data_IF_173398377740
#
_entry.id   IF_173398377740
#
_cell.length_a   1.000
_cell.length_b   1.000
_cell.length_c   1.000
_cell.angle_alpha   90.00
_cell.angle_beta   90.00
_cell.angle_gamma   90.00
#
_symmetry.space_group_name_H-M   'P 1'
#
loop_
_entity.id
_entity.type
_entity.pdbx_description
1 polymer ?
#
# COMPACT_ATOMS: atom_id res chain seq x y z
N UNK A 1 -36.21 5.73 37.10
CA UNK A 1 -35.32 4.64 37.24
C UNK A 1 -34.07 5.41 35.93
N UNK A 2 -33.40 6.37 36.05
CA UNK A 2 -32.38 7.06 34.69
C UNK A 2 -31.73 5.69 34.55
N UNK A 3 -31.96 5.33 33.28
CA UNK A 3 -30.84 4.31 32.66
C UNK A 3 -29.64 4.89 32.21
N UNK A 4 -28.70 4.95 33.04
CA UNK A 4 -27.08 5.05 33.19
C UNK A 4 -26.70 4.38 31.30
N UNK A 5 -26.89 5.22 30.83
CA UNK A 5 -25.94 5.30 29.49
C UNK A 5 -24.77 5.09 29.21
N UNK A 6 -23.91 4.12 29.71
CA UNK A 6 -22.69 4.29 29.92
C UNK A 6 -22.04 4.61 28.15
N UNK A 7 -21.11 5.93 28.17
CA UNK A 7 -20.54 6.60 27.98
C UNK A 7 -19.32 5.23 27.15
N UNK A 8 -19.67 4.61 25.79
CA UNK A 8 -19.13 3.21 25.66
C UNK A 8 -17.55 3.92 24.86
N UNK A 9 -17.29 5.84 25.16
CA UNK A 9 -15.74 6.26 24.63
C UNK A 9 -15.26 5.80 25.68
N UNK A 10 -15.27 5.30 26.82
CA UNK A 10 -14.80 5.09 27.99
C UNK A 10 -14.52 3.76 28.24
N UNK A 11 -15.39 2.89 27.35
CA UNK A 11 -14.81 0.81 27.83
C UNK A 11 -13.90 0.81 26.49
N UNK A 12 -12.78 -0.47 27.25
CA UNK A 12 -11.82 -0.64 26.65
C UNK A 12 -11.36 -1.94 27.07
N UNK A 13 -10.92 -3.02 26.14
CA UNK A 13 -10.68 -4.03 26.01
C UNK A 13 -8.93 -4.23 26.85
N UNK A 14 -9.29 -3.58 28.25
CA UNK A 14 -7.96 -3.84 29.24
C UNK A 14 -7.27 -5.18 29.16
N UNK A 15 -7.82 -6.14 29.11
CA UNK A 15 -7.57 -7.83 28.77
C UNK A 15 -6.91 -8.21 27.67
N UNK A 16 -7.43 -7.12 26.57
CA UNK A 16 -7.28 -7.79 25.40
C UNK A 16 -6.00 -7.83 25.12
N UNK A 17 -5.60 -9.55 24.91
CA UNK A 17 -3.78 -9.88 24.26
C UNK A 17 -3.78 -10.47 22.96
N UNK A 18 -4.77 -10.85 22.37
CA UNK A 18 -4.85 -11.20 20.84
C UNK A 18 -6.15 -10.58 20.17
N UNK A 19 -5.47 -9.72 19.16
CA UNK A 19 -6.49 -9.45 18.16
C UNK A 19 -6.42 -10.26 16.83
N UNK A 20 -7.39 -10.74 15.91
CA UNK A 20 -7.01 -10.83 14.61
C UNK A 20 -7.96 -10.93 13.75
N UNK A 21 -8.09 -9.76 12.83
CA UNK A 21 -8.77 -9.36 12.03
C UNK A 21 -8.16 -9.20 10.49
N UNK A 22 -7.03 -10.48 10.15
CA UNK A 22 -6.47 -10.49 9.07
C UNK A 22 -7.13 -11.14 7.96
N UNK A 23 -7.27 -10.65 6.99
CA UNK A 23 -7.25 -11.02 5.57
C UNK A 23 -8.97 -10.82 5.14
N UNK A 24 -9.52 -10.00 5.52
CA UNK A 24 -11.25 -9.95 5.55
C UNK A 24 -11.30 -10.05 3.62
N UNK A 25 -12.38 -10.82 3.44
CA UNK A 25 -12.71 -10.87 1.71
C UNK A 25 -14.01 -10.22 1.13
N UNK A 26 -14.58 -9.53 2.27
CA UNK A 26 -15.34 -8.41 1.44
C UNK A 26 -14.67 -7.29 0.37
N UNK A 27 -15.58 -6.88 -0.36
CA UNK A 27 -14.60 -6.00 -1.36
C UNK A 27 -14.13 -4.60 -0.66
N UNK A 28 -14.52 -4.32 0.43
CA UNK A 28 -14.49 -3.04 1.04
C UNK A 28 -13.01 -3.52 1.79
N UNK A 29 -12.81 -4.64 2.56
CA UNK A 29 -11.93 -4.71 3.41
C UNK A 29 -12.29 -4.45 4.66
N UNK A 30 -11.21 -4.43 5.69
CA UNK A 30 -10.55 -3.01 6.76
C UNK A 30 -10.14 -2.00 5.94
N UNK A 31 -10.61 -0.84 6.09
CA UNK A 31 -9.97 0.56 5.72
C UNK A 31 -10.21 1.78 6.65
N UNK A 32 -9.52 2.85 6.54
CA UNK A 32 -8.80 3.79 7.40
C UNK A 32 -7.95 3.80 8.42
N UNK A 33 -7.52 4.76 8.99
CA UNK A 33 -5.94 4.66 9.83
C UNK A 33 -6.39 3.55 10.51
N UNK A 34 -5.05 2.79 11.12
CA UNK A 34 -4.94 2.30 11.76
C UNK A 34 -4.93 2.80 13.11
N UNK A 35 -5.62 1.74 14.30
CA UNK A 35 -5.73 2.12 15.26
C UNK A 35 -4.31 1.99 16.33
N UNK A 36 -4.23 2.64 17.73
CA UNK A 36 -3.18 2.57 18.17
C UNK A 36 -3.17 1.78 19.21
N UNK A 37 -3.87 1.03 19.91
CA UNK A 37 -3.70 0.15 20.62
C UNK A 37 -2.90 0.76 22.17
N UNK A 38 -2.76 2.15 22.13
CA UNK A 38 -2.14 2.78 23.19
C UNK A 38 -2.87 2.09 24.92
N UNK A 39 -3.98 1.70 24.46
CA UNK A 39 -4.82 1.57 25.87
C UNK A 39 -4.92 -0.09 26.17
N UNK A 40 -4.39 -0.71 25.45
CA UNK A 40 -4.41 -1.90 25.80
C UNK A 40 -3.13 -3.09 26.88
N UNK A 41 -2.49 -2.47 27.27
CA UNK A 41 -1.76 -2.66 27.96
C UNK A 41 -0.64 -4.61 28.05
N UNK A 42 -2.21 -5.39 28.24
CA UNK A 42 -1.79 -6.67 28.10
C UNK A 42 -2.12 -7.51 26.47
N UNK A 43 -1.82 -6.73 25.93
CA UNK A 43 -1.42 -6.81 24.14
C UNK A 43 -0.29 -7.59 23.79
N UNK A 44 -0.48 -9.16 23.24
CA UNK A 44 1.02 -9.28 22.90
C UNK A 44 1.06 -10.07 21.47
N UNK A 45 -0.08 -9.54 20.98
CA UNK A 45 -0.22 -9.57 19.42
C UNK A 45 -1.50 -9.17 18.97
N UNK A 46 -1.50 -8.47 17.64
CA UNK A 46 -2.42 -8.09 16.35
C UNK A 46 -2.00 -8.43 14.93
N UNK A 47 -3.07 -9.16 14.84
CA UNK A 47 -2.93 -9.57 13.06
C UNK A 47 -4.36 -8.79 12.33
N UNK A 48 -3.46 -7.92 11.81
CA UNK A 48 -4.60 -7.06 10.54
C UNK A 48 -4.18 -6.92 9.13
N UNK A 49 -3.04 -7.76 9.01
CA UNK A 49 -2.60 -8.19 7.52
C UNK A 49 -3.98 -8.15 6.41
N UNK A 50 -3.34 -7.61 4.91
CA UNK A 50 -4.59 -8.42 3.87
C UNK A 50 -5.62 -7.27 4.04
N UNK A 51 -5.74 -6.24 4.64
CA UNK A 51 -6.80 -5.08 4.40
C UNK A 51 -6.55 -3.75 3.93
N UNK A 52 -7.02 -2.87 3.87
CA UNK A 52 -6.79 -1.30 3.18
C UNK A 52 -6.99 -0.63 4.15
N UNK A 53 -5.93 -0.82 5.71
CA UNK A 53 -5.54 0.67 6.15
C UNK A 53 -4.91 1.07 4.98
N UNK A 54 -4.45 2.72 5.51
CA UNK A 54 -4.23 3.50 5.36
C UNK A 54 -3.61 4.77 6.31
N UNK A 55 -2.37 5.76 5.43
CA UNK A 55 -2.03 6.25 6.32
C UNK A 55 -0.84 6.04 7.68
N UNK A 56 -0.30 6.90 8.39
CA UNK A 56 0.76 6.37 9.14
C UNK A 56 0.63 5.52 10.41
N UNK A 57 1.96 4.43 10.69
CA UNK A 57 1.74 3.92 11.89
C UNK A 57 1.30 5.04 13.16
N UNK A 58 0.20 5.55 14.07
CA UNK A 58 0.11 5.99 14.88
C UNK A 58 1.77 6.12 15.43
N UNK A 59 1.79 7.15 16.28
CA UNK A 59 3.26 7.85 16.84
C UNK A 59 2.99 6.98 18.38
N UNK A 60 1.30 6.63 18.78
CA UNK A 60 1.37 6.23 20.38
C UNK A 60 0.96 5.04 20.11
N UNK A 61 1.58 4.13 18.61
CA UNK A 61 0.95 2.67 18.57
C UNK A 61 1.45 2.00 19.63
N UNK A 62 0.77 1.34 20.52
CA UNK A 62 1.46 -0.01 21.43
C UNK A 62 1.87 0.63 22.50
N UNK A 63 2.10 2.29 22.90
CA UNK A 63 2.46 2.72 23.35
C UNK A 63 2.73 2.42 25.32
N UNK A 64 1.37 1.57 26.11
CA UNK A 64 1.40 1.73 27.09
C UNK A 64 1.09 -0.39 27.54
N UNK A 65 1.68 -0.70 26.37
CA UNK A 65 2.05 -2.19 26.47
C UNK A 65 3.06 -2.52 26.89
N UNK A 66 3.42 -3.43 27.66
CA UNK A 66 4.64 -4.11 28.55
C UNK A 66 5.75 -4.56 27.81
N UNK A 67 6.49 -3.75 27.08
CA UNK A 67 7.77 -3.38 26.31
C UNK A 67 8.83 -4.84 26.48
N UNK A 68 8.16 -5.59 27.70
CA UNK A 68 9.53 -6.94 28.08
C UNK A 68 9.15 -7.97 27.28
N UNK A 69 7.67 -8.24 26.76
CA UNK A 69 6.81 -8.73 26.20
C UNK A 69 7.14 -9.72 24.91
N UNK A 70 7.33 -10.80 24.43
CA UNK A 70 7.32 -11.17 23.31
C UNK A 70 6.07 -10.45 22.38
N UNK A 71 5.84 -9.11 21.66
CA UNK A 71 5.04 -9.01 21.36
C UNK A 71 5.33 -9.26 19.56
N UNK A 72 4.04 -9.78 18.93
CA UNK A 72 4.17 -10.42 17.53
C UNK A 72 2.73 -9.52 16.80
N UNK A 73 3.64 -8.69 15.58
CA UNK A 73 2.50 -7.65 15.22
C UNK A 73 2.53 -7.79 13.78
N UNK A 74 1.45 -8.00 12.94
CA UNK A 74 1.35 -8.37 12.01
C UNK A 74 0.62 -7.27 10.93
N UNK A 75 1.00 -6.42 10.28
CA UNK A 75 -0.17 -5.00 9.80
C UNK A 75 0.55 -5.35 8.35
N UNK A 76 0.87 -6.74 7.43
CA UNK A 76 1.71 -6.53 6.27
C UNK A 76 0.23 -6.01 5.21
N UNK A 77 0.78 -6.07 3.90
CA UNK A 77 -0.38 -6.02 2.90
C UNK A 77 -1.49 -5.26 3.39
N UNK A 78 -1.40 -4.41 3.39
CA UNK A 78 -1.90 -2.85 3.56
C UNK A 78 -2.16 -1.82 3.07
N UNK A 79 -2.47 -0.43 3.06
CA UNK A 79 -1.29 1.02 2.23
C UNK A 79 -0.65 1.82 3.25
N UNK A 80 -0.34 1.15 4.52
CA UNK A 80 0.02 2.05 5.50
C UNK A 80 1.18 2.15 4.76
N UNK A 81 1.61 4.14 5.16
CA UNK A 81 2.64 5.13 4.62
C UNK A 81 3.46 5.93 5.64
N UNK A 82 4.47 6.34 5.13
CA UNK A 82 5.46 7.06 5.74
C UNK A 82 6.51 5.95 6.87
N UNK A 83 7.03 6.80 8.05
CA UNK A 83 7.88 6.56 9.06
C UNK A 83 7.61 5.29 9.62
N UNK A 84 8.33 4.46 10.55
CA UNK A 84 7.97 3.60 11.26
C UNK A 84 8.16 4.39 12.21
N UNK A 85 7.17 4.46 13.29
CA UNK A 85 7.59 5.69 14.64
C UNK A 85 8.70 4.78 15.98
N UNK A 86 9.68 6.04 15.77
CA UNK A 86 10.95 5.88 16.76
C UNK A 86 10.31 5.26 18.00
N UNK A 87 9.26 5.56 18.54
CA UNK A 87 9.16 5.00 20.00
C UNK A 87 8.44 3.54 20.26
N UNK A 88 8.99 2.76 19.25
CA UNK A 88 8.48 1.00 18.85
C UNK A 88 10.14 0.60 19.68
N UNK A 89 11.42 1.27 19.08
CA UNK A 89 12.08 1.33 19.57
C UNK A 89 12.67 0.67 21.09
N UNK A 90 11.81 1.03 21.86
CA UNK A 90 11.23 1.08 23.20
C UNK A 90 11.30 -0.45 23.74
N UNK A 91 10.77 -1.64 22.49
CA UNK A 91 10.72 -2.63 23.12
C UNK A 91 11.83 -3.69 23.06
N UNK A 92 12.12 -4.53 24.03
CA UNK A 92 12.83 -5.12 23.75
C UNK A 92 12.78 -6.67 22.86
N UNK A 93 11.71 -6.92 22.78
CA UNK A 93 11.26 -8.03 21.77
C UNK A 93 10.06 -7.67 20.68
N UNK A 94 10.12 -7.53 19.56
CA UNK A 94 9.20 -7.34 18.71
C UNK A 94 9.47 -7.56 17.63
N UNK A 95 7.82 -8.80 17.12
CA UNK A 95 8.02 -9.02 15.94
C UNK A 95 7.19 -8.28 15.20
N UNK A 96 7.54 -7.18 14.26
CA UNK A 96 6.92 -6.16 13.32
C UNK A 96 6.60 -6.72 11.95
N UNK A 97 5.68 -7.14 11.43
CA UNK A 97 5.18 -7.10 9.62
C UNK A 97 4.76 -6.18 9.14
N UNK A 98 5.50 -5.14 8.06
CA UNK A 98 5.21 -4.15 7.57
C UNK A 98 5.58 -4.68 5.43
N UNK A 99 5.50 -5.91 5.17
CA UNK A 99 5.39 -6.18 4.38
C UNK A 99 4.65 -5.92 3.30
N UNK A 100 4.77 -5.27 2.03
CA UNK A 100 3.41 -4.94 1.56
C UNK A 100 2.78 -3.80 1.26
N UNK A 101 3.28 -3.08 2.60
CA UNK A 101 2.49 -1.78 2.82
C UNK A 101 3.44 -0.62 1.90
N UNK A 102 3.41 0.59 2.12
CA UNK A 102 4.00 1.41 1.63
C UNK A 102 4.74 2.66 2.55
N UNK A 103 5.88 2.01 3.15
CA UNK A 103 6.51 2.10 4.65
C UNK A 103 7.53 2.99 3.63
N UNK A 104 7.96 4.59 3.94
CA UNK A 104 8.92 5.29 3.11
C UNK A 104 10.16 4.87 4.16
N UNK A 105 10.45 4.93 5.51
CA UNK A 105 11.72 4.92 6.62
C UNK A 105 11.71 3.92 7.44
N UNK A 106 12.40 3.20 7.80
CA UNK A 106 12.79 2.62 8.95
C UNK A 106 14.06 2.96 9.42
N UNK A 107 14.58 3.49 10.68
CA UNK A 107 15.62 3.57 11.21
C UNK A 107 16.17 2.88 11.54
N UNK A 108 17.69 2.97 11.51
CA UNK A 108 18.49 2.14 11.67
C UNK A 108 18.99 1.31 13.16
N UNK A 109 18.09 2.44 14.04
CA UNK A 109 18.25 1.86 15.51
C UNK A 109 17.60 0.68 15.53
N UNK A 110 16.47 0.47 14.74
CA UNK A 110 15.50 -0.78 14.78
C UNK A 110 16.44 -1.79 14.56
N UNK A 111 17.24 -2.32 13.96
CA UNK A 111 17.98 -3.04 13.78
C UNK A 111 19.30 -3.42 14.47
N UNK A 112 19.41 -2.54 15.70
CA UNK A 112 20.79 -2.67 16.84
C UNK A 112 20.49 -3.95 17.58
N UNK A 113 18.89 -4.16 17.94
CA UNK A 113 18.42 -5.24 18.55
C UNK A 113 17.97 -6.46 18.74
N UNK A 114 19.26 -7.31 18.59
CA UNK A 114 19.68 -8.86 18.51
C UNK A 114 18.22 -10.02 18.74
N UNK A 115 17.09 -8.93 19.35
CA UNK A 115 16.09 -9.88 20.10
C UNK A 115 14.44 -9.81 18.96
N UNK A 116 14.82 -8.87 18.12
CA UNK A 116 13.81 -8.06 17.27
C UNK A 116 13.80 -9.17 15.83
N UNK A 117 12.62 -9.72 15.51
CA UNK A 117 12.59 -10.28 14.47
C UNK A 117 12.33 -11.78 14.32
N UNK A 118 12.25 -12.54 15.98
CA UNK A 118 13.11 -13.81 15.96
C UNK A 118 14.16 -13.76 16.66
N UNK A 119 15.03 -12.54 16.21
CA UNK A 119 16.45 -12.76 16.43
C UNK A 119 16.81 -12.32 14.60
N UNK A 120 16.27 -12.35 14.40
CA UNK A 120 16.79 -12.34 12.74
C UNK A 120 17.54 -10.94 12.23
N UNK A 121 17.95 -9.41 13.38
CA UNK A 121 18.25 -8.55 13.07
C UNK A 121 19.61 -8.85 13.87
N UNK A 122 19.75 -9.17 14.16
CA UNK A 122 21.46 -9.93 14.84
C UNK A 122 22.11 -10.16 13.34
N UNK A 123 21.52 -11.35 12.61
CA UNK A 123 22.47 -11.80 11.56
C UNK A 123 22.14 -11.06 10.11
N UNK A 124 21.04 -10.83 10.09
CA UNK A 124 20.04 -9.42 8.65
C UNK A 124 20.84 -8.24 8.62
N UNK A 125 20.75 -7.90 10.01
CA UNK A 125 20.28 -6.10 10.34
C UNK A 125 19.17 -5.28 9.66
N UNK A 126 19.01 -4.68 9.61
CA UNK A 126 17.50 -4.15 8.90
C UNK A 126 17.05 -4.68 7.80
N UNK A 127 17.40 -5.48 7.20
CA UNK A 127 17.03 -5.94 5.89
C UNK A 127 16.09 -7.74 6.57
N UNK A 128 16.21 -7.88 7.64
CA UNK A 128 15.00 -8.56 8.65
C UNK A 128 13.99 -8.28 8.52
N UNK A 129 13.86 -6.67 8.64
CA UNK A 129 12.18 -6.23 8.84
C UNK A 129 12.11 -5.56 7.90
N UNK A 130 12.73 -5.12 6.91
CA UNK A 130 11.98 -4.85 5.40
C UNK A 130 13.67 -4.61 4.29
N UNK A 131 13.43 -4.69 3.46
CA UNK A 131 14.25 -4.89 2.17
C UNK A 131 14.35 -3.17 2.19
N UNK A 132 15.79 -2.38 1.87
CA UNK A 132 15.67 -1.43 1.53
C UNK A 132 14.82 -0.67 0.13
N UNK A 133 14.68 0.46 0.23
CA UNK A 133 14.02 1.53 -1.28
C UNK A 133 14.76 0.61 -2.31
N UNK A 134 14.39 0.78 -3.51
CA UNK A 134 15.12 0.51 -4.59
C UNK A 134 15.61 -1.03 -4.54
N UNK A 135 15.56 -2.17 -3.63
CA UNK A 135 15.76 -3.75 -3.46
C UNK A 135 14.28 -3.94 -2.87
N UNK A 136 14.49 -5.70 -3.68
CA UNK A 136 12.90 -6.24 -3.30
C UNK A 136 13.67 -7.81 -2.63
N UNK A 137 12.49 -8.46 -2.23
CA UNK A 137 12.68 -9.39 -1.63
C UNK A 137 11.31 -10.69 -2.00
N UNK A 138 11.57 -11.57 -2.72
CA UNK A 138 9.63 -12.23 -2.78
C UNK A 138 9.04 -12.08 -1.36
N UNK A 139 9.41 -11.95 -0.32
CA UNK A 139 9.07 -11.55 0.94
C UNK A 139 9.38 -10.35 1.77
N UNK A 140 9.32 -9.47 0.74
CA UNK A 140 9.80 -8.14 1.37
C UNK A 140 10.83 -7.67 2.50
N UNK A 141 11.52 -8.58 2.87
CA UNK A 141 12.71 -8.91 3.66
C UNK A 141 13.51 -10.21 3.50
N UNK A 142 15.01 -10.30 3.97
CA UNK A 142 15.48 -10.87 3.80
C UNK A 142 15.29 -12.24 5.17
N UNK A 143 15.18 -13.69 5.11
CA UNK A 143 14.74 -14.72 5.60
C UNK A 143 15.42 -15.68 5.88
N UNK A 144 16.34 -15.52 5.03
CA UNK A 144 17.67 -16.67 5.26
C UNK A 144 19.16 -16.11 4.51
N UNK A 145 19.69 -16.93 4.61
CA UNK A 145 21.66 -16.67 3.87
C UNK A 145 21.20 -16.93 2.17
N UNK A 146 20.18 -17.48 1.94
CA UNK A 146 20.11 -17.86 0.20
C UNK A 146 20.13 -16.51 -0.40
N UNK A 147 19.13 -15.72 -0.19
CA UNK A 147 18.79 -14.92 -0.82
C UNK A 147 18.86 -13.26 -0.39
N UNK A 148 19.46 -12.56 -0.80
CA UNK A 148 19.18 -11.08 0.13
C UNK A 148 18.52 -10.61 -1.20
N UNK A 149 17.78 -9.03 -0.26
CA UNK A 149 17.30 -7.98 -0.85
C UNK A 149 18.54 -7.33 -2.21
N UNK A 150 17.35 -7.79 -3.56
CA UNK A 150 18.32 -7.44 -5.10
C UNK A 150 17.72 -6.18 -5.41
N UNK A 151 18.67 -5.71 -5.81
CA UNK A 151 18.56 -4.46 -6.75
C UNK A 151 17.43 -4.62 -7.73
N UNK A 152 16.86 -3.25 -8.10
CA UNK A 152 16.03 -3.13 -9.49
C UNK A 152 17.05 -2.99 -10.77
N UNK A 153 16.74 -3.49 -11.53
CA UNK A 153 17.07 -3.37 -12.94
C UNK A 153 17.24 -1.89 -13.22
N UNK A 154 17.66 -1.49 -14.35
CA UNK A 154 17.47 -0.23 -14.95
C UNK A 154 16.32 0.27 -15.74
N UNK A 155 15.38 0.57 -15.45
CA UNK A 155 14.00 0.93 -15.53
C UNK A 155 12.69 0.56 -14.72
N UNK A 156 13.41 -0.40 -13.84
CA UNK A 156 12.16 -0.38 -12.71
C UNK A 156 12.35 0.15 -10.92
N UNK A 157 11.41 -0.18 -9.96
CA UNK A 157 11.78 0.72 -8.92
C UNK A 157 11.15 -0.23 -7.96
N UNK A 158 11.45 0.13 -6.31
CA UNK A 158 10.53 -0.76 -5.46
C UNK A 158 10.69 0.98 -4.22
N UNK A 159 9.75 1.98 -4.67
CA UNK A 159 10.14 2.69 -4.01
C UNK A 159 9.78 2.91 -2.67
N UNK A 160 9.31 1.38 -1.98
CA UNK A 160 8.93 1.43 -0.15
C UNK A 160 9.69 0.51 -0.07
N UNK A 161 10.12 0.66 1.66
CA UNK A 161 11.14 -0.39 2.26
C UNK A 161 9.62 -1.80 2.47
N UNK A 162 10.43 -2.63 2.47
CA UNK A 162 9.78 -3.99 2.07
C UNK A 162 8.89 -4.66 0.96
N UNK A 163 9.59 -4.04 -0.48
CA UNK A 163 8.98 -4.26 -1.38
C UNK A 163 8.95 -5.55 -1.90
N UNK A 164 7.89 -6.05 -2.12
CA UNK A 164 7.67 -7.88 -2.88
C UNK A 164 8.74 -8.12 -4.32
N UNK A 165 8.51 -6.83 -4.98
CA UNK A 165 9.07 -6.85 -6.32
C UNK A 165 9.59 -5.90 -6.70
N UNK A 166 10.81 -5.56 -7.53
CA UNK A 166 10.76 -4.24 -8.71
C UNK A 166 9.56 -4.39 -9.05
N UNK A 167 8.93 -3.46 -10.08
CA UNK A 167 7.68 -2.89 -10.62
C UNK A 167 8.72 -1.98 -11.51
N UNK A 168 8.39 -2.37 -13.28
CA UNK A 168 8.69 -1.29 -13.76
C UNK A 168 8.13 -0.30 -13.96
N UNK A 169 8.67 0.44 -13.06
CA UNK A 169 7.95 1.99 -12.52
C UNK A 169 6.73 2.33 -12.82
N UNK A 170 5.81 3.15 -11.64
CA UNK A 170 4.89 3.82 -11.17
C UNK A 170 3.94 4.67 -12.40
N UNK A 171 4.62 4.66 -13.40
CA UNK A 171 3.87 5.21 -14.66
C UNK A 171 2.97 4.29 -14.96
N UNK A 172 3.28 2.99 -15.60
CA UNK A 172 2.10 2.26 -16.25
C UNK A 172 1.25 2.04 -15.21
N UNK A 173 0.97 2.09 -14.11
CA UNK A 173 -0.02 1.50 -12.64
C UNK A 173 -0.57 2.86 -12.74
N UNK A 174 -0.45 4.28 -12.80
CA UNK A 174 -0.74 5.73 -12.80
C UNK A 174 -1.86 5.60 -13.88
N UNK A 175 -0.64 5.94 -15.31
CA UNK A 175 -1.21 5.45 -16.46
C UNK A 175 -3.00 4.52 -16.71
N UNK A 176 -2.38 3.25 -16.52
CA UNK A 176 -3.86 2.71 -16.08
C UNK A 176 -5.34 3.45 -15.72
N UNK A 177 -5.01 3.75 -14.43
CA UNK A 177 -5.94 4.42 -13.34
C UNK A 177 -6.45 5.67 -14.05
N UNK A 178 -5.65 6.27 -15.02
CA UNK A 178 -6.02 7.28 -15.24
C UNK A 178 -6.78 7.11 -16.96
N UNK A 179 -6.64 6.23 -17.49
CA UNK A 179 -7.17 5.80 -18.56
C UNK A 179 -7.99 4.86 -18.25
N UNK A 180 -8.68 4.04 -17.41
CA UNK A 180 -9.78 3.52 -16.43
C UNK A 180 -10.34 4.71 -16.48
N UNK A 181 -10.35 5.80 -15.66
CA UNK A 181 -10.67 6.84 -15.48
C UNK A 181 -11.39 7.76 -16.48
N UNK A 182 -10.92 7.82 -18.02
CA UNK A 182 -10.56 8.44 -18.98
C UNK A 182 -12.62 7.73 -20.11
N UNK A 183 -12.07 6.12 -19.09
CA UNK A 183 -12.84 5.34 -20.21
C UNK A 183 -14.24 5.77 -19.36
N UNK A 184 -14.51 5.45 -18.23
CA UNK A 184 -15.70 5.65 -17.63
C UNK A 184 -16.12 7.14 -17.81
N UNK A 185 -14.97 7.94 -17.63
CA UNK A 185 -15.88 9.37 -17.80
C UNK A 185 -16.43 9.87 -18.96
N UNK A 186 -16.12 8.98 -20.18
CA UNK A 186 -16.72 9.29 -21.79
C UNK A 186 -17.64 8.30 -22.41
N UNK A 187 -17.97 7.46 -21.52
CA UNK A 187 -18.79 6.12 -21.79
C UNK A 187 -18.17 5.39 -22.36
N UNK A 188 -17.27 4.82 -21.78
CA UNK A 188 -15.97 3.59 -22.73
C UNK A 188 -16.85 2.33 -23.23
N UNK A 189 -18.35 1.93 -22.65
CA UNK A 189 -18.88 1.02 -23.03
C UNK A 189 -19.52 0.99 -24.53
N UNK A 190 -19.73 2.86 -24.31
CA UNK A 190 -20.57 2.81 -25.89
C UNK A 190 -19.69 2.84 -26.98
N UNK A 191 -17.97 2.81 -26.49
CA UNK A 191 -17.08 3.18 -27.99
C UNK A 191 -17.44 1.98 -29.01
N UNK A 192 -17.26 2.54 -30.37
CA UNK A 192 -17.02 1.41 -31.30
C UNK A 192 -15.48 0.60 -31.26
N UNK A 193 -14.98 0.99 -30.76
CA UNK A 193 -13.66 0.26 -30.43
C UNK A 193 -13.13 0.41 -29.29
N UNK A 194 -12.59 -1.06 -28.73
CA UNK A 194 -12.19 -0.49 -27.53
C UNK A 194 -11.64 -1.70 -26.87
N UNK A 195 -10.89 -2.38 -27.79
CA UNK A 195 -10.60 -3.77 -27.46
C UNK A 195 -9.22 -3.52 -26.35
N UNK A 196 -9.51 -4.38 -25.36
CA UNK A 196 -8.67 -4.60 -24.15
C UNK A 196 -8.97 -3.57 -22.95
N UNK A 197 -9.85 -2.67 -23.52
CA UNK A 197 -9.73 -1.38 -22.16
C UNK A 197 -10.53 -2.14 -21.02
N UNK A 198 -10.06 -1.54 -19.91
CA UNK A 198 -10.67 -2.55 -18.39
C UNK A 198 -10.06 -3.54 -18.59
N UNK A 199 -8.97 -4.10 -19.42
CA UNK A 199 -8.63 -5.60 -18.93
C UNK A 199 -7.29 -5.69 -18.25
N UNK A 200 -6.78 -7.10 -17.51
CA UNK A 200 -5.30 -7.27 -17.24
C UNK A 200 -4.14 -6.74 -18.66
N UNK A 201 -4.60 -6.74 -19.72
CA UNK A 201 -3.67 -7.34 -20.81
C UNK A 201 -2.75 -5.73 -20.75
N UNK A 202 -1.05 -5.26 -20.99
CA UNK A 202 -0.54 -4.11 -21.36
C UNK A 202 -1.11 -3.12 -21.87
N UNK A 203 -1.42 -2.26 -21.16
CA UNK A 203 -1.68 -0.69 -21.54
C UNK A 203 -1.52 -0.26 -22.83
N UNK A 204 0.10 -0.60 -23.32
CA UNK A 204 0.39 -0.15 -24.95
C UNK A 204 -0.46 -1.36 -25.69
N UNK A 205 -0.74 -2.05 -24.84
CA UNK A 205 -1.54 -3.17 -26.19
C UNK A 205 -3.39 -2.87 -26.52
N UNK A 206 -3.67 -1.78 -25.28
CA UNK A 206 -5.19 -1.42 -25.58
C UNK A 206 -5.40 -0.49 -26.71
N UNK A 207 -6.58 -0.10 -27.22
CA UNK A 207 -7.12 0.52 -28.66
C UNK A 207 -6.56 1.41 -28.21
N UNK A 208 -6.03 2.47 -29.13
CA UNK A 208 -5.74 3.93 -29.31
C UNK A 208 -4.81 3.64 -28.38
N UNK A 209 -3.89 3.65 -27.45
CA UNK A 209 -3.05 4.08 -26.43
C UNK A 209 -1.93 3.64 -27.55
N UNK A 210 -0.83 4.34 -27.39
CA UNK A 210 0.36 5.06 -28.32
C UNK A 210 1.77 4.80 -26.60
N UNK A 211 2.91 4.17 -27.49
CA UNK A 211 3.74 4.27 -25.77
C UNK A 211 4.93 4.20 -26.84
N UNK A 212 6.15 4.88 -26.26
CA UNK A 212 6.95 5.71 -26.71
C UNK A 212 8.30 4.66 -27.49
N UNK A 213 8.27 3.24 -26.99
CA UNK A 213 9.00 2.32 -27.45
C UNK A 213 8.03 1.21 -28.01
N UNK A 214 8.46 0.10 -28.60
CA UNK A 214 8.13 -1.08 -28.94
C UNK A 214 8.24 -1.88 -27.48
N UNK A 215 8.32 -1.72 -26.61
CA UNK A 215 7.71 -2.49 -25.43
C UNK A 215 6.93 -2.24 -24.75
N UNK A 216 5.93 -3.64 -25.03
CA UNK A 216 4.68 -3.31 -23.94
C UNK A 216 4.68 -2.81 -22.24
N UNK A 217 5.81 -2.35 -22.11
CA UNK A 217 5.64 -1.94 -20.60
C UNK A 217 6.50 -0.47 -20.35
N UNK A 218 6.67 0.14 -22.03
CA UNK A 218 6.79 1.73 -21.93
C UNK A 218 5.70 2.47 -21.51
N UNK A 219 6.11 3.94 -21.30
CA UNK A 219 4.76 4.99 -20.48
C UNK A 219 4.12 5.19 -21.72
N UNK A 220 2.90 5.55 -21.42
CA UNK A 220 1.75 6.31 -22.79
C UNK A 220 2.29 7.79 -22.85
N UNK A 221 2.57 7.77 -24.49
CA UNK A 221 2.39 9.05 -25.26
C UNK A 221 1.79 9.65 -25.95
N UNK A 222 0.72 8.78 -26.77
CA UNK A 222 -0.25 9.19 -27.21
C UNK A 222 -1.92 7.91 -26.80
N UNK A 223 -2.94 9.12 -27.22
CA UNK A 223 -3.92 8.40 -27.16
C UNK A 223 -4.88 8.71 -28.29
N UNK A 224 -5.58 7.79 -29.13
CA UNK A 224 -5.97 8.04 -30.17
C UNK A 224 -7.21 7.31 -30.21
N UNK A 225 -8.44 8.20 -29.78
CA UNK A 225 -9.60 8.00 -29.44
C UNK A 225 -11.04 8.53 -30.92
N UNK A 226 -10.15 8.51 -32.06
CA UNK A 226 -10.96 9.75 -32.90
C UNK A 226 -11.86 8.74 -33.64
N UNK A 227 -12.92 9.43 -34.22
CA UNK A 227 -14.62 8.61 -34.84
C UNK A 227 -15.03 7.73 -34.07
N UNK A 228 -14.58 7.37 -32.31
CA UNK A 228 -15.23 6.40 -32.06
C UNK A 228 -16.29 6.36 -30.66
N UNK A 229 -17.20 7.33 -31.33
CA UNK A 229 -18.52 7.89 -30.55
C UNK A 229 -18.08 8.27 -28.82
N UNK A 230 -17.37 9.17 -28.29
CA UNK A 230 -17.20 9.61 -27.00
C UNK A 230 -18.36 10.17 -26.54
N UNK A 231 -18.59 10.06 -25.42
CA UNK A 231 -19.94 10.83 -24.95
C UNK A 231 -19.47 10.95 -23.61
N UNK A 232 -19.04 12.36 -23.00
CA UNK A 232 -19.16 12.60 -21.65
C UNK A 232 -20.23 12.36 -20.65
N UNK A 233 -20.12 11.67 -19.34
CA UNK A 233 -21.32 11.58 -18.63
C UNK A 233 -21.00 12.82 -17.49
N UNK A 234 -22.07 13.61 -17.66
CA UNK A 234 -22.30 14.60 -16.92
C UNK A 234 -22.80 14.37 -15.30
N UNK A 235 -22.00 14.65 -14.03
CA UNK A 235 -20.86 15.22 -13.72
C UNK A 235 -20.16 14.34 -13.17
N UNK A 236 -18.82 13.94 -13.88
CA UNK A 236 -17.33 13.86 -12.79
C UNK A 236 -16.92 15.26 -12.32
N UNK A 237 -17.18 15.03 -10.85
CA UNK A 237 -17.43 15.85 -9.83
C UNK A 237 -15.65 16.14 -9.31
N UNK A 238 -14.54 14.72 -9.57
CA UNK A 238 -13.47 15.01 -8.85
C UNK A 238 -12.93 14.02 -9.65
N UNK A 239 -12.70 14.62 -11.57
CA UNK A 239 -11.52 14.57 -12.01
C UNK A 239 -10.27 15.05 -11.38
N UNK A 240 -9.34 14.76 -11.44
CA UNK A 240 -8.13 15.81 -10.88
C UNK A 240 -8.09 16.88 -12.18
N UNK A 241 -7.57 18.13 -11.72
CA UNK A 241 -8.18 19.16 -12.24
C UNK A 241 -6.83 19.39 -13.49
N UNK A 242 -6.53 18.60 -14.41
CA UNK A 242 -5.54 18.78 -15.34
C UNK A 242 -6.15 18.04 -16.75
N UNK A 243 -7.34 17.57 -16.55
CA UNK A 243 -7.31 17.13 -17.94
C UNK A 243 -9.00 17.83 -18.36
N UNK A 244 -8.45 19.41 -18.46
CA UNK A 244 -9.22 20.10 -19.55
C UNK A 244 -8.48 20.63 -20.18
N UNK A 245 -8.37 19.92 -21.48
CA UNK A 245 -7.74 20.33 -23.40
C UNK A 245 -7.16 19.36 -23.75
N UNK A 246 -8.68 18.28 -24.11
CA UNK A 246 -8.60 16.82 -25.22
C UNK A 246 -10.09 17.24 -25.99
N UNK A 247 -10.51 18.26 -26.45
CA UNK A 247 -11.85 18.16 -27.51
C UNK A 247 -11.54 19.42 -28.71
N UNK A 248 -11.59 18.77 -30.28
CA UNK A 248 -11.04 19.64 -30.92
C UNK A 248 -12.26 20.21 -31.38
N UNK A 249 -13.28 20.91 -30.67
CA UNK A 249 -14.38 22.22 -30.95
C UNK A 249 -14.64 23.26 -30.14
N UNK A 250 -13.75 24.14 -30.21
CA UNK A 250 -14.02 25.23 -30.31
C UNK A 250 -14.49 26.28 -31.38
N UNK A 251 -15.22 26.18 -31.85
CA UNK A 251 -15.14 27.18 -32.93
C UNK A 251 -17.09 27.80 -33.10
N UNK A 252 -16.51 29.19 -33.29
CA UNK A 252 -18.03 29.97 -32.56
C UNK A 252 -19.11 30.02 -31.38
#
# INVERSE_FOLDING_TARGET
>A
MRTNCQDISQLNLNSLAQLNLSGQRSRKRIQGPLLSFSSNPNLIGVSIGGNNLKGPIPPDFLRDVDHNMDIKIDLSFNMLAGAVPLTLDAFTKLDINLVGDNIDELDDTFCDNDEWMAGADQRYGCKANLCPKNKYHPRGRQIDDSRDCKDCDPGEDAPFMGSLTCRSQGLLFEERIILTQIYDAINGTNWVKQRKWNSDAPICTWYGVGCDDDDENSGVTSLQLGNNNLEAIAPAKEAPVTMFCILPTCAR
#
